data_IF_004446802981
#
_entry.id   IF_004446802981
#
_cell.length_a   1.000
_cell.length_b   1.000
_cell.length_c   1.000
_cell.angle_alpha   90.00
_cell.angle_beta   90.00
_cell.angle_gamma   90.00
#
_symmetry.space_group_name_H-M   'P 1'
#
loop_
_entity.id
_entity.type
_entity.pdbx_description
1 polymer ?
#
# COMPACT_ATOMS: atom_id res chain seq x y z
N UNK A 1 36.01 10.12 -25.14
CA UNK A 1 35.66 10.28 -23.38
C UNK A 1 34.82 11.68 -23.72
N UNK A 2 33.94 11.70 -24.02
CA UNK A 2 32.82 12.71 -24.47
C UNK A 2 32.29 12.98 -22.74
N UNK A 3 32.57 14.62 -22.51
CA UNK A 3 32.19 15.22 -21.25
C UNK A 3 30.89 15.46 -22.11
N UNK A 4 29.56 14.49 -21.81
CA UNK A 4 28.03 15.21 -22.31
C UNK A 4 27.81 16.43 -21.70
N UNK A 5 27.23 17.69 -22.25
CA UNK A 5 27.63 18.79 -21.14
C UNK A 5 26.26 18.58 -21.05
N UNK A 6 25.89 19.17 -19.58
CA UNK A 6 25.19 19.01 -18.41
C UNK A 6 23.83 20.30 -19.07
N UNK A 7 24.36 21.27 -20.12
CA UNK A 7 23.47 22.41 -20.60
C UNK A 7 22.66 21.66 -21.16
N UNK A 8 22.85 20.26 -22.03
CA UNK A 8 22.17 19.96 -23.46
C UNK A 8 21.53 19.03 -22.46
N UNK A 9 21.56 18.39 -21.75
CA UNK A 9 20.71 17.71 -20.52
C UNK A 9 19.75 18.56 -20.33
N UNK A 10 20.14 19.85 -19.77
CA UNK A 10 18.95 20.36 -19.10
C UNK A 10 17.72 21.01 -20.58
N UNK A 11 18.81 21.65 -21.61
CA UNK A 11 17.69 22.16 -22.24
C UNK A 11 16.86 20.88 -23.40
N UNK A 12 17.19 19.82 -23.22
CA UNK A 12 16.30 18.43 -23.49
C UNK A 12 15.20 18.51 -22.52
N UNK A 13 15.62 18.53 -21.49
CA UNK A 13 14.50 18.78 -20.59
C UNK A 13 13.61 20.22 -19.99
N UNK A 14 13.74 20.90 -21.25
CA UNK A 14 12.81 22.22 -21.22
C UNK A 14 11.90 22.64 -21.95
N UNK A 15 11.35 21.33 -22.94
CA UNK A 15 10.15 21.75 -23.97
C UNK A 15 9.63 20.78 -23.19
N UNK A 16 9.13 20.54 -21.70
CA UNK A 16 8.02 19.57 -21.17
C UNK A 16 7.54 20.85 -20.23
N UNK A 17 6.15 21.21 -19.96
CA UNK A 17 5.23 21.56 -19.01
C UNK A 17 5.13 20.27 -17.70
N UNK A 18 5.97 20.56 -17.63
CA UNK A 18 6.41 19.72 -16.24
C UNK A 18 7.04 20.23 -15.17
N UNK A 19 6.23 20.72 -13.84
CA UNK A 19 7.69 21.13 -12.91
C UNK A 19 8.46 20.58 -12.57
N UNK A 20 10.02 20.90 -12.51
CA UNK A 20 10.69 20.31 -12.50
C UNK A 20 10.71 19.66 -10.81
N UNK A 21 10.04 20.66 -10.25
CA UNK A 21 9.91 20.09 -8.79
C UNK A 21 9.18 19.12 -8.53
N UNK A 22 7.84 18.72 -9.19
CA UNK A 22 7.10 17.38 -9.22
C UNK A 22 7.49 16.10 -9.61
N UNK A 23 8.94 16.71 -10.37
CA UNK A 23 9.81 15.70 -11.15
C UNK A 23 10.79 14.99 -10.22
N UNK A 24 11.03 15.59 -9.01
CA UNK A 24 12.07 15.82 -8.28
C UNK A 24 11.57 15.31 -7.20
N UNK A 25 10.31 15.54 -6.72
CA UNK A 25 9.27 14.78 -6.08
C UNK A 25 9.15 13.37 -6.24
N UNK A 26 8.52 12.70 -7.48
CA UNK A 26 8.61 12.08 -7.55
C UNK A 26 9.59 11.03 -7.77
N UNK A 27 10.55 11.55 -7.70
CA UNK A 27 11.49 10.28 -8.43
C UNK A 27 12.22 9.88 -6.50
N UNK A 28 12.12 11.10 -6.01
CA UNK A 28 12.71 11.06 -4.33
C UNK A 28 11.38 9.77 -3.76
N UNK A 29 10.20 10.07 -3.71
CA UNK A 29 9.07 8.86 -3.79
C UNK A 29 9.68 7.31 -4.36
N UNK A 30 10.09 7.16 -5.18
CA UNK A 30 10.40 5.76 -5.95
C UNK A 30 11.78 5.66 -5.70
N UNK A 31 12.72 6.53 -5.23
CA UNK A 31 13.49 6.20 -3.78
C UNK A 31 13.58 4.81 -2.90
N UNK A 32 12.26 4.94 -2.35
CA UNK A 32 11.78 4.32 -1.14
C UNK A 32 11.57 2.94 -1.56
N UNK A 33 10.56 2.95 -3.06
CA UNK A 33 10.42 1.90 -3.10
C UNK A 33 11.66 1.02 -4.18
N UNK A 34 12.48 1.77 -4.76
CA UNK A 34 13.66 0.95 -5.61
C UNK A 34 14.14 0.85 -4.35
N UNK A 35 14.67 1.12 -3.21
CA UNK A 35 15.23 0.62 -2.17
C UNK A 35 14.64 -0.63 -1.27
N UNK A 36 13.11 -0.90 -1.26
CA UNK A 36 12.60 -1.80 -0.73
C UNK A 36 13.34 -3.18 -1.56
N UNK A 37 14.20 -3.75 -0.88
CA UNK A 37 14.73 -4.90 -1.71
C UNK A 37 13.80 -6.05 -1.47
N UNK A 38 12.90 -6.31 -0.55
CA UNK A 38 12.01 -7.02 -0.34
C UNK A 38 11.31 -7.24 -1.61
N UNK A 39 10.27 -5.72 -1.59
CA UNK A 39 9.30 -6.03 -2.71
C UNK A 39 9.40 -6.39 -3.98
N UNK A 40 10.62 -5.39 -4.44
CA UNK A 40 11.18 -5.23 -5.65
C UNK A 40 11.75 -6.95 -6.30
N UNK A 41 12.76 -7.76 -4.96
CA UNK A 41 13.58 -8.40 -5.73
C UNK A 41 12.42 -9.62 -5.36
N UNK A 42 10.68 -9.61 -4.96
CA UNK A 42 9.83 -10.16 -4.66
C UNK A 42 9.20 -10.42 -6.36
N UNK A 43 8.64 -9.09 -6.39
CA UNK A 43 8.08 -8.76 -8.60
C UNK A 43 9.61 -9.59 -9.46
N UNK A 44 10.60 -8.86 -9.21
CA UNK A 44 11.58 -9.71 -9.80
C UNK A 44 11.27 -10.77 -10.19
N UNK A 45 11.63 -11.38 -9.11
CA UNK A 45 11.86 -12.88 -8.95
C UNK A 45 10.57 -14.00 -9.56
N UNK A 46 9.09 -13.29 -9.15
CA UNK A 46 8.20 -13.94 -9.49
C UNK A 46 7.72 -13.69 -10.99
N UNK A 47 8.07 -12.57 -11.97
CA UNK A 47 8.61 -12.68 -13.25
C UNK A 47 9.33 -13.54 -13.99
N UNK A 48 10.29 -13.56 -13.17
CA UNK A 48 11.57 -14.97 -13.61
C UNK A 48 11.77 -15.77 -13.60
N UNK A 49 10.89 -16.19 -12.19
CA UNK A 49 10.68 -17.65 -12.34
C UNK A 49 10.50 -18.62 -13.19
N UNK A 50 11.11 -19.69 -13.23
CA UNK A 50 10.50 -20.84 -14.31
C UNK A 50 9.14 -21.28 -14.43
N UNK A 51 8.65 -21.14 -13.02
CA UNK A 51 6.90 -21.62 -13.19
C UNK A 51 6.32 -20.61 -13.71
N UNK A 52 6.49 -19.05 -14.06
CA UNK A 52 5.85 -18.29 -14.76
C UNK A 52 6.57 -17.44 -15.54
N UNK A 53 7.81 -17.50 -16.01
CA UNK A 53 7.95 -17.07 -17.39
C UNK A 53 7.61 -17.61 -18.90
N UNK A 54 6.98 -18.86 -18.84
CA UNK A 54 6.48 -18.84 -19.74
C UNK A 54 4.99 -18.26 -20.19
N UNK A 55 4.44 -17.73 -18.84
CA UNK A 55 3.62 -17.02 -18.87
C UNK A 55 3.53 -15.28 -19.54
N UNK A 56 4.68 -14.68 -19.17
CA UNK A 56 4.95 -13.55 -20.02
C UNK A 56 5.28 -14.38 -21.67
N UNK A 57 6.43 -14.75 -22.12
CA UNK A 57 6.42 -15.35 -23.36
C UNK A 57 5.63 -14.79 -23.99
N UNK A 58 5.91 -14.03 -24.98
CA UNK A 58 4.62 -13.92 -26.00
C UNK A 58 3.20 -13.38 -26.00
N UNK A 59 3.48 -12.74 -24.27
CA UNK A 59 2.22 -12.20 -23.64
C UNK A 59 2.02 -10.86 -24.57
N UNK A 60 0.74 -10.48 -24.08
CA UNK A 60 0.57 -8.74 -24.36
C UNK A 60 0.15 -8.33 -22.64
N UNK A 61 0.80 -7.86 -22.55
CA UNK A 61 0.91 -7.02 -21.07
C UNK A 61 -0.08 -5.46 -20.35
N UNK A 62 -0.16 -6.12 -19.54
CA UNK A 62 -0.73 -4.36 -18.47
C UNK A 62 -0.23 -4.41 -17.38
N UNK A 63 0.89 -3.09 -17.73
CA UNK A 63 1.07 -2.94 -16.20
C UNK A 63 -0.14 -1.32 -15.54
N UNK A 64 -0.41 -1.42 -14.79
CA UNK A 64 -1.53 -0.37 -13.99
C UNK A 64 -0.47 0.26 -13.18
N UNK A 65 -1.16 1.29 -12.94
CA UNK A 65 0.36 2.50 -12.45
C UNK A 65 1.43 2.49 -12.24
N UNK A 66 1.90 2.15 -13.70
CA UNK A 66 3.59 1.82 -14.42
C UNK A 66 4.69 2.51 -13.58
N UNK A 67 4.36 3.87 -12.96
CA UNK A 67 5.54 4.70 -12.47
C UNK A 67 6.43 5.21 -13.54
N UNK A 68 7.57 4.36 -12.88
CA UNK A 68 9.05 4.74 -13.67
C UNK A 68 8.95 3.25 -14.80
N UNK A 69 7.86 2.75 -14.72
CA UNK A 69 8.06 1.37 -16.20
C UNK A 69 8.50 0.38 -16.13
N UNK A 70 9.15 0.01 -14.44
CA UNK A 70 10.21 -0.76 -14.00
C UNK A 70 9.84 -2.15 -13.85
N UNK A 71 8.57 -2.29 -13.86
CA UNK A 71 7.86 -3.87 -13.80
C UNK A 71 7.94 -4.69 -15.49
N UNK A 72 7.13 -3.02 -16.29
CA UNK A 72 7.45 -3.11 -17.65
C UNK A 72 8.03 -3.83 -18.26
N UNK A 73 9.83 -3.04 -17.77
CA UNK A 73 10.86 -3.09 -18.51
C UNK A 73 11.54 -4.41 -18.26
N UNK A 74 10.71 -4.99 -17.00
CA UNK A 74 10.92 -6.66 -16.36
C UNK A 74 10.35 -7.27 -17.31
N UNK A 75 9.23 -7.17 -17.59
CA UNK A 75 8.47 -7.97 -18.18
C UNK A 75 8.98 -8.22 -19.90
N UNK A 76 9.12 -6.85 -20.16
CA UNK A 76 9.59 -7.10 -21.76
C UNK A 76 10.86 -8.16 -22.26
N UNK A 77 11.96 -8.32 -20.88
CA UNK A 77 12.98 -8.56 -21.11
C UNK A 77 12.92 -10.38 -20.60
N UNK A 78 11.37 -10.58 -20.13
CA UNK A 78 10.85 -12.01 -20.31
C UNK A 78 10.28 -12.37 -21.34
N UNK A 79 10.13 -11.41 -22.85
CA UNK A 79 9.93 -12.14 -23.76
C UNK A 79 8.90 -11.49 -24.31
N UNK A 80 7.96 -10.64 -23.16
CA UNK A 80 6.50 -10.53 -23.50
C UNK A 80 6.29 -9.79 -25.01
N UNK A 81 5.53 -10.44 -25.85
CA UNK A 81 4.96 -9.44 -27.12
C UNK A 81 4.90 -7.86 -27.34
N UNK A 82 4.27 -7.45 -26.55
CA UNK A 82 3.80 -6.10 -26.20
C UNK A 82 3.69 -5.82 -25.05
N UNK A 83 4.15 -5.00 -24.49
CA UNK A 83 3.41 -4.45 -22.83
C UNK A 83 2.87 -2.71 -22.92
N UNK A 84 1.26 -2.79 -22.17
CA UNK A 84 1.18 -1.23 -22.40
C UNK A 84 1.01 -0.96 -20.96
N UNK A 85 1.83 0.01 -20.84
CA UNK A 85 2.91 0.45 -19.15
C UNK A 85 1.51 1.97 -19.18
N UNK A 86 0.78 1.66 -18.39
CA UNK A 86 -0.52 2.74 -18.22
C UNK A 86 -0.05 3.78 -16.72
N UNK A 87 0.00 4.99 -17.05
CA UNK A 87 0.15 5.79 -15.21
C UNK A 87 -0.96 6.77 -15.64
N UNK A 88 -1.78 7.86 -15.00
CA UNK A 88 -2.41 8.79 -15.21
C UNK A 88 -1.35 10.21 -14.61
N UNK A 89 -0.45 10.14 -13.93
CA UNK A 89 0.90 11.20 -13.50
C UNK A 89 1.65 11.41 -14.74
N UNK A 90 2.05 12.52 -14.40
CA UNK A 90 3.56 12.59 -15.17
C UNK A 90 4.60 12.20 -15.00
N UNK A 91 4.83 11.65 -14.64
CA UNK A 91 5.32 10.18 -14.23
C UNK A 91 5.81 9.61 -15.80
N UNK A 92 4.60 9.18 -16.08
CA UNK A 92 4.69 8.58 -17.38
C UNK A 92 5.60 8.96 -18.15
N UNK A 93 6.18 10.08 -18.48
CA UNK A 93 6.90 11.24 -19.12
C UNK A 93 8.16 10.58 -18.84
N UNK A 94 8.36 10.39 -17.86
CA UNK A 94 9.69 9.64 -17.19
C UNK A 94 10.04 8.20 -17.60
N UNK A 95 8.81 7.73 -17.87
CA UNK A 95 8.95 6.05 -17.92
C UNK A 95 9.28 5.96 -19.39
N UNK A 96 8.37 6.92 -20.30
CA UNK A 96 9.01 6.97 -22.27
C UNK A 96 10.35 7.02 -21.98
N UNK A 97 10.89 7.82 -21.06
CA UNK A 97 12.61 8.13 -21.40
C UNK A 97 13.47 6.99 -21.07
N UNK A 98 12.96 6.36 -19.73
CA UNK A 98 13.51 5.10 -18.95
C UNK A 98 13.61 4.26 -20.53
N UNK A 99 12.39 3.63 -20.86
CA UNK A 99 11.91 2.37 -21.98
C UNK A 99 12.82 3.01 -22.82
N UNK A 100 12.83 4.09 -23.53
CA UNK A 100 13.62 4.67 -24.75
C UNK A 100 15.21 4.02 -24.23
N UNK A 101 15.97 4.61 -23.38
CA UNK A 101 17.17 4.52 -23.12
C UNK A 101 17.77 2.93 -22.85
N UNK A 102 16.44 2.54 -22.34
CA UNK A 102 16.99 1.22 -22.34
C UNK A 102 16.43 -0.14 -23.14
N UNK A 103 16.52 0.85 -24.92
CA UNK A 103 16.41 0.00 -25.81
C UNK A 103 14.98 -0.89 -25.66
N UNK A 104 14.00 -0.42 -25.57
CA UNK A 104 12.34 -1.28 -24.72
C UNK A 104 11.67 -0.12 -25.41
N UNK A 105 11.44 0.52 -25.92
CA UNK A 105 10.32 1.09 -27.08
C UNK A 105 9.72 0.68 -28.08
N UNK A 106 10.32 -0.60 -28.32
CA UNK A 106 9.65 -1.02 -29.83
C UNK A 106 8.84 -2.37 -29.02
N UNK A 107 8.74 -2.29 -27.59
CA UNK A 107 7.84 -3.44 -27.17
C UNK A 107 6.91 -2.83 -26.04
N UNK A 108 7.11 -2.23 -24.82
CA UNK A 108 6.64 -1.05 -24.15
C UNK A 108 6.26 0.26 -24.46
N UNK A 109 4.60 0.33 -24.64
CA UNK A 109 4.09 1.68 -25.05
C UNK A 109 3.61 2.22 -23.69
N UNK A 110 4.16 3.32 -23.71
CA UNK A 110 3.53 4.32 -22.39
C UNK A 110 2.45 5.38 -22.21
N UNK A 111 1.56 4.84 -21.86
CA UNK A 111 0.02 5.74 -21.83
C UNK A 111 -0.04 6.44 -20.76
N UNK A 112 -0.55 8.11 -21.04
CA UNK A 112 -0.45 8.93 -19.93
C UNK A 112 -2.31 9.02 -19.77
N UNK A 113 -2.31 8.35 -19.25
CA UNK A 113 -3.98 8.97 -19.15
C UNK A 113 -4.75 8.30 -18.00
N UNK A 114 -6.41 8.35 -17.55
CA UNK A 114 -7.04 7.42 -16.70
C UNK A 114 -7.15 6.29 -17.31
N UNK A 115 -6.63 4.89 -16.84
CA UNK A 115 -7.11 3.88 -17.91
C UNK A 115 -8.49 3.56 -18.03
N UNK A 116 -9.78 3.89 -17.62
CA UNK A 116 -10.73 3.81 -17.61
C UNK A 116 -11.63 4.41 -19.08
N UNK A 117 -10.12 5.87 -19.37
CA UNK A 117 -10.97 6.20 -20.38
C UNK A 117 -10.53 5.67 -21.52
N UNK A 118 -9.36 4.45 -21.45
CA UNK A 118 -8.39 3.92 -22.50
C UNK A 118 -9.45 3.05 -23.08
N UNK A 119 -8.49 2.36 -24.52
CA UNK A 119 -9.25 1.29 -25.24
C UNK A 119 -8.14 0.63 -25.27
N UNK A 120 -7.84 -0.45 -25.05
CA UNK A 120 -6.67 -1.19 -25.22
C UNK A 120 -7.59 -2.99 -25.45
N UNK A 121 -6.62 -3.60 -26.26
CA UNK A 121 -6.69 -5.09 -27.05
C UNK A 121 -6.93 -5.97 -26.00
N UNK A 122 -7.47 -7.27 -26.22
CA UNK A 122 -7.62 -7.97 -25.09
C UNK A 122 -5.82 -8.22 -24.09
N UNK A 123 -6.18 -8.41 -23.13
CA UNK A 123 -4.45 -8.76 -22.51
C UNK A 123 -4.76 -9.99 -21.64
N UNK A 124 -3.43 -10.68 -21.69
CA UNK A 124 -2.95 -11.91 -21.62
C UNK A 124 -2.94 -12.12 -19.95
N UNK A 125 -1.71 -11.03 -19.41
CA UNK A 125 -1.05 -10.80 -17.94
C UNK A 125 -1.25 -9.31 -17.36
N UNK A 126 -2.02 -9.14 -16.41
CA UNK A 126 -1.78 -8.03 -15.66
C UNK A 126 -0.77 -7.98 -14.77
N UNK A 127 0.07 -6.72 -14.60
CA UNK A 127 0.94 -6.37 -13.69
C UNK A 127 0.52 -5.13 -12.75
N UNK A 128 0.87 -5.13 -11.47
CA UNK A 128 0.77 -3.97 -10.53
C UNK A 128 1.15 -3.93 -9.67
N UNK A 129 1.79 -2.96 -9.02
CA UNK A 129 2.02 -3.00 -7.77
C UNK A 129 1.23 -2.12 -7.14
N UNK A 130 0.05 -3.05 -6.97
CA UNK A 130 -1.39 -2.17 -6.59
C UNK A 130 -1.52 -1.78 -5.16
N UNK A 131 -0.68 -2.58 -4.21
CA UNK A 131 -0.92 -2.84 -2.24
C UNK A 131 -0.51 -0.94 -2.21
N UNK A 132 -1.05 -0.70 -0.70
CA UNK A 132 -0.55 0.80 -0.46
C UNK A 132 -1.00 0.59 1.30
N UNK A 133 -0.61 1.62 2.05
CA UNK A 133 -1.03 1.27 3.73
C UNK A 133 -2.42 0.47 3.83
N UNK A 134 -2.15 -0.25 4.35
CA UNK A 134 -3.10 -1.02 5.57
C UNK A 134 -3.60 -1.85 4.20
N UNK A 135 -2.75 -2.15 3.25
CA UNK A 135 -3.36 -3.11 2.11
C UNK A 135 -3.92 -2.13 0.91
N UNK A 136 -5.13 -1.89 1.40
CA UNK A 136 -5.90 -1.24 -0.14
C UNK A 136 -6.05 0.43 0.19
N UNK A 137 -5.22 1.32 1.35
CA UNK A 137 -5.35 2.67 0.94
C UNK A 137 -4.14 2.92 -0.04
N UNK A 138 -4.52 4.52 -0.76
CA UNK A 138 -3.87 4.50 -2.02
C UNK A 138 -3.17 3.74 -3.07
N UNK A 139 -4.28 2.53 -2.83
CA UNK A 139 -4.01 1.64 -3.99
C UNK A 139 -4.32 1.55 -5.28
N UNK A 140 -3.37 0.96 -6.22
CA UNK A 140 -4.25 1.36 -7.31
C UNK A 140 -5.30 -0.46 -7.66
N UNK A 141 -5.78 -0.96 -6.82
CA UNK A 141 -6.79 -1.90 -6.59
C UNK A 141 -8.24 -1.72 -7.85
N UNK A 142 -8.69 -0.39 -7.48
CA UNK A 142 -9.49 -0.50 -8.18
C UNK A 142 -9.51 -0.54 -9.72
N UNK A 143 -8.46 -0.28 -10.13
CA UNK A 143 -8.09 0.10 -11.62
C UNK A 143 -7.48 -1.01 -11.89
N UNK A 144 -6.81 -2.07 -11.39
CA UNK A 144 -6.53 -3.27 -11.29
C UNK A 144 -7.73 -4.16 -11.58
N UNK A 145 -9.20 -3.94 -11.14
CA UNK A 145 -10.17 -4.93 -10.96
C UNK A 145 -11.07 -3.96 -12.00
N UNK A 146 -11.04 -3.16 -12.39
CA UNK A 146 -11.19 -2.08 -13.59
C UNK A 146 -10.68 -3.08 -15.05
N UNK A 147 -9.51 -2.74 -14.87
CA UNK A 147 -8.38 -3.55 -16.28
C UNK A 147 -8.82 -4.50 -16.30
N UNK A 148 -8.81 -5.92 -14.83
CA UNK A 148 -9.26 -7.09 -15.31
C UNK A 148 -10.79 -7.33 -15.93
N UNK A 149 -11.38 -6.70 -15.42
CA UNK A 149 -13.11 -7.18 -15.59
C UNK A 149 -13.06 -6.07 -17.11
N UNK A 150 -12.28 -5.37 -17.81
CA UNK A 150 -12.61 -4.88 -19.29
C UNK A 150 -11.93 -5.66 -20.29
N UNK A 151 -10.73 -5.67 -19.48
CA UNK A 151 -9.63 -6.63 -20.79
C UNK A 151 -8.99 -7.68 -20.31
N UNK A 152 -8.75 -8.22 -19.53
CA UNK A 152 -8.11 -9.66 -19.03
C UNK A 152 -8.97 -10.62 -19.57
N UNK A 153 -7.89 -11.38 -20.70
CA UNK A 153 -8.71 -12.86 -21.42
C UNK A 153 -9.17 -13.47 -20.58
N UNK A 154 -10.16 -14.85 -20.80
CA UNK A 154 -10.08 -15.68 -20.22
C UNK A 154 -8.88 -16.77 -19.80
N UNK A 155 -8.70 -17.17 -18.27
CA UNK A 155 -7.52 -17.50 -18.03
C UNK A 155 -6.10 -16.60 -17.75
N UNK A 156 -6.31 -15.41 -17.93
CA UNK A 156 -5.23 -14.35 -17.88
C UNK A 156 -4.83 -14.38 -16.54
N UNK A 157 -3.66 -13.87 -16.41
CA UNK A 157 -2.77 -14.01 -15.21
C UNK A 157 -2.86 -12.81 -14.66
N UNK A 158 -3.07 -12.66 -12.93
CA UNK A 158 -2.76 -10.90 -12.75
C UNK A 158 -1.20 -10.94 -11.59
N UNK A 159 -0.81 -10.31 -11.17
CA UNK A 159 0.75 -9.86 -10.58
C UNK A 159 1.04 -8.82 -9.61
N UNK A 160 0.44 -8.98 -8.62
CA UNK A 160 0.38 -10.31 -7.65
C UNK A 160 -1.46 -10.77 -7.71
N UNK A 161 -1.98 -11.83 -7.33
CA UNK A 161 -3.29 -12.21 -7.16
C UNK A 161 -3.92 -12.44 -5.71
N UNK A 162 -3.37 -12.91 -4.94
CA UNK A 162 -3.90 -12.55 -3.64
C UNK A 162 -3.13 -11.73 -2.58
N UNK A 163 -3.98 -11.26 -1.54
CA UNK A 163 -3.63 -10.66 -0.34
C UNK A 163 -4.55 -11.47 0.92
N UNK A 164 -3.68 -10.94 2.17
CA UNK A 164 -4.07 -11.44 3.34
C UNK A 164 -3.74 -10.06 4.41
N UNK A 165 -4.83 -10.09 5.04
CA UNK A 165 -5.32 -9.55 6.37
C UNK A 165 -4.95 -9.82 7.26
N UNK A 166 -4.03 -8.82 8.61
CA UNK A 166 -3.88 -9.78 9.68
C UNK A 166 -3.64 -8.85 11.20
N UNK A 167 -4.26 -9.23 11.88
CA UNK A 167 -4.54 -7.71 13.08
C UNK A 167 -3.61 -8.43 14.48
N UNK A 168 -3.01 -7.79 15.11
CA UNK A 168 -2.07 -8.25 16.11
C UNK A 168 -2.47 -6.54 17.27
N UNK A 169 -1.99 -6.70 18.58
CA UNK A 169 -2.10 -6.30 19.65
C UNK A 169 -0.56 -6.44 19.93
N UNK A 170 -0.43 -4.75 20.27
CA UNK A 170 1.33 -4.64 20.39
C UNK A 170 1.18 -3.35 21.96
N UNK A 171 2.71 -2.86 22.50
CA UNK A 171 2.85 -2.27 23.68
C UNK A 171 3.93 -1.27 22.55
N UNK A 172 3.38 0.07 22.64
CA UNK A 172 4.71 1.34 21.94
C UNK A 172 5.10 2.03 23.20
N UNK A 173 5.93 1.63 24.31
CA UNK A 173 6.77 2.27 25.68
C UNK A 173 7.49 3.26 24.73
N UNK A 174 8.28 3.47 23.79
CA UNK A 174 9.40 4.26 22.74
C UNK A 174 8.53 5.60 22.49
N UNK A 175 7.47 5.62 22.00
CA UNK A 175 6.94 6.62 21.64
C UNK A 175 6.26 7.75 22.77
N UNK A 176 7.24 8.34 23.43
CA UNK A 176 6.92 9.54 24.31
C UNK A 176 5.31 9.75 24.36
N UNK A 177 4.30 9.97 25.25
CA UNK A 177 2.45 9.79 24.91
C UNK A 177 2.65 10.88 24.55
N UNK A 178 2.13 10.81 22.63
CA UNK A 178 1.72 12.16 21.79
C UNK A 178 0.28 12.16 22.43
N UNK A 179 -0.31 11.53 23.47
CA UNK A 179 -1.55 11.61 24.49
C UNK A 179 -0.90 12.99 25.37
N UNK A 180 0.26 13.30 25.88
CA UNK A 180 0.59 14.11 26.35
C UNK A 180 0.82 15.78 25.89
N UNK A 181 2.00 15.30 24.77
CA UNK A 181 2.60 16.65 24.09
C UNK A 181 0.83 17.41 23.46
N UNK A 182 -0.22 17.04 22.92
CA UNK A 182 -1.22 17.58 22.77
C UNK A 182 -2.22 17.57 23.75
N UNK A 183 -2.20 17.19 24.72
CA UNK A 183 -3.53 17.67 26.01
C UNK A 183 -2.91 19.07 26.97
N UNK A 184 -1.55 19.16 26.78
CA UNK A 184 -1.63 20.06 27.50
C UNK A 184 0.06 20.78 26.70
N UNK A 185 0.29 22.35 26.62
CA UNK A 185 0.68 23.02 26.57
C UNK A 185 0.86 24.51 27.01
N UNK A 186 1.97 24.79 27.94
CA UNK A 186 1.89 25.95 28.44
C UNK A 186 0.73 26.46 29.50
N UNK A 187 0.27 25.61 29.72
CA UNK A 187 -0.86 25.14 30.77
C UNK A 187 -2.69 25.28 29.94
N UNK A 188 -2.06 25.32 28.50
CA UNK A 188 -3.60 25.41 28.06
C UNK A 188 -4.17 24.02 27.62
N UNK A 189 -5.04 23.96 27.40
CA UNK A 189 -6.02 22.50 27.09
C UNK A 189 -6.45 22.37 25.53
N UNK A 190 -4.96 21.03 25.43
CA UNK A 190 -5.03 20.75 23.91
C UNK A 190 -5.47 19.49 24.02
N UNK A 191 -6.48 19.10 24.82
CA UNK A 191 -7.18 17.25 24.29
C UNK A 191 -8.02 17.22 23.65
N UNK A 192 -8.32 18.43 22.83
CA UNK A 192 -9.18 17.79 21.52
C UNK A 192 -8.10 17.86 20.37
N UNK A 193 -7.24 18.18 20.32
CA UNK A 193 -6.14 18.15 19.21
C UNK A 193 -6.26 16.30 19.23
N UNK A 194 -5.54 16.26 20.24
CA UNK A 194 -5.02 15.20 21.04
C UNK A 194 -5.92 13.80 20.74
N UNK A 195 -7.09 14.43 20.64
CA UNK A 195 -8.34 13.34 20.49
C UNK A 195 -8.36 13.01 19.51
N UNK A 196 -8.22 14.12 17.94
CA UNK A 196 -8.15 14.20 16.89
C UNK A 196 -7.10 13.10 16.31
N UNK A 197 -5.85 13.27 17.11
CA UNK A 197 -4.40 12.71 16.11
C UNK A 197 -4.42 11.70 16.77
N UNK A 198 -5.04 10.81 17.37
CA UNK A 198 -5.08 9.47 18.15
C UNK A 198 -6.03 8.79 16.95
N UNK A 199 -7.30 9.41 16.27
CA UNK A 199 -8.09 8.90 15.43
C UNK A 199 -7.20 8.80 14.43
N UNK A 200 -6.38 9.32 14.11
CA UNK A 200 -5.22 8.94 12.67
C UNK A 200 -4.03 7.84 12.97
N UNK A 201 -4.53 6.59 11.88
CA UNK A 201 -3.74 5.72 11.73
C UNK A 201 -1.92 6.49 11.25
N UNK A 202 -0.80 5.35 11.90
CA UNK A 202 0.37 6.02 11.71
C UNK A 202 0.69 4.73 10.63
N UNK A 203 1.47 4.84 9.59
CA UNK A 203 2.74 3.99 9.08
C UNK A 203 4.06 3.92 9.93
N UNK A 204 3.86 2.88 10.02
CA UNK A 204 5.38 2.80 11.54
C UNK A 204 6.05 1.37 11.66
N UNK A 205 7.21 1.07 11.99
CA UNK A 205 8.01 0.00 12.29
C UNK A 205 7.40 -0.54 13.66
N UNK A 206 6.95 -1.79 13.58
CA UNK A 206 6.80 -2.31 14.86
C UNK A 206 7.79 -3.38 15.02
N UNK A 207 8.63 -3.32 16.42
CA UNK A 207 9.57 -4.84 16.41
C UNK A 207 8.57 -5.57 16.98
N UNK A 208 9.06 -7.27 16.73
CA UNK A 208 8.27 -8.38 17.17
C UNK A 208 8.28 -8.40 18.81
N UNK A 209 9.53 -8.27 19.65
CA UNK A 209 8.78 -7.55 20.89
C UNK A 209 7.98 -7.22 21.47
N UNK A 210 7.56 -5.81 20.67
CA UNK A 210 6.46 -5.00 20.45
C UNK A 210 4.93 -5.68 20.73
N UNK A 211 4.67 -6.57 19.77
CA UNK A 211 3.57 -7.48 19.47
C UNK A 211 3.40 -8.66 21.06
N UNK A 212 1.91 -8.38 21.58
CA UNK A 212 1.71 -9.06 22.54
C UNK A 212 0.77 -10.29 22.18
N UNK A 213 0.57 -10.47 21.23
CA UNK A 213 -0.36 -11.50 20.84
C UNK A 213 -0.12 -11.95 19.55
N UNK A 214 -0.16 -13.14 18.60
CA UNK A 214 0.37 -13.90 18.12
C UNK A 214 -0.76 -13.18 16.55
N UNK A 215 -0.40 -12.68 15.26
CA UNK A 215 -1.01 -12.08 14.43
C UNK A 215 -2.10 -13.22 14.04
N UNK A 216 -3.47 -12.49 14.11
CA UNK A 216 -4.76 -13.59 13.44
C UNK A 216 -5.18 -12.80 11.94
N UNK A 217 -5.27 -13.76 11.32
CA UNK A 217 -5.91 -13.38 9.99
C UNK A 217 -7.12 -12.55 10.17
N UNK A 218 -7.51 -11.62 9.83
CA UNK A 218 -8.53 -11.31 9.95
C UNK A 218 -9.45 -11.00 8.11
N UNK A 219 -8.69 -10.68 6.88
CA UNK A 219 -9.29 -10.76 6.07
C UNK A 219 -8.49 -11.81 4.91
N UNK A 220 -9.27 -11.68 3.38
CA UNK A 220 -8.23 -12.25 2.35
C UNK A 220 -8.74 -11.94 1.14
N UNK A 221 -8.32 -11.92 0.12
CA UNK A 221 -8.92 -11.29 -0.81
C UNK A 221 -7.42 -12.21 -2.51
N UNK A 222 -8.78 -12.81 -2.68
CA UNK A 222 -8.24 -13.28 -4.71
C UNK A 222 -8.35 -12.04 -5.87
N UNK A 223 -7.81 -11.16 -6.05
CA UNK A 223 -7.79 -10.19 -7.43
C UNK A 223 -8.41 -10.69 -8.65
N UNK A 224 -8.20 -12.14 -8.97
CA UNK A 224 -9.04 -12.49 -9.80
C UNK A 224 -10.94 -12.44 -9.87
N UNK A 225 -11.06 -12.71 -8.57
CA UNK A 225 -12.43 -13.18 -8.01
C UNK A 225 -13.35 -11.84 -7.62
N UNK A 226 -12.16 -11.16 -6.42
CA UNK A 226 -13.39 -9.92 -5.52
C UNK A 226 -14.04 -8.95 -6.78
N UNK A 227 -14.75 -8.76 -6.23
CA UNK A 227 -15.64 -7.35 -6.79
C UNK A 227 -15.29 -5.82 -5.63
N UNK A 228 -15.86 -4.81 -6.25
CA UNK A 228 -15.43 -3.05 -5.80
C UNK A 228 -16.43 -3.21 -4.26
N UNK A 229 -17.58 -4.01 -3.94
CA UNK A 229 -17.91 -3.81 -3.02
C UNK A 229 -17.79 -4.82 -1.75
N UNK A 230 -16.84 -5.72 -1.81
CA UNK A 230 -16.75 -6.62 -0.66
C UNK A 230 -14.77 -5.49 -0.61
N UNK A 231 -14.69 -4.53 -1.02
CA UNK A 231 -13.53 -3.88 -0.69
C UNK A 231 -13.86 -2.84 1.18
N UNK A 232 -14.91 -2.97 0.88
CA UNK A 232 -15.90 -2.76 2.06
C UNK A 232 -16.35 -3.40 3.27
N UNK A 233 -15.76 -3.91 4.22
CA UNK A 233 -15.46 -5.48 4.95
C UNK A 233 -15.95 -4.94 6.25
N UNK A 234 -16.52 -6.25 7.05
CA UNK A 234 -16.37 -6.10 8.30
C UNK A 234 -16.18 -7.20 9.17
N UNK A 235 -15.33 -7.70 9.93
CA UNK A 235 -14.76 -8.97 9.99
C UNK A 235 -14.49 -9.22 11.71
N UNK A 236 -14.94 -10.04 12.50
CA UNK A 236 -14.46 -10.46 13.86
C UNK A 236 -13.33 -11.10 14.00
N UNK A 237 -12.53 -10.91 14.85
CA UNK A 237 -11.51 -11.29 15.61
C UNK A 237 -11.80 -11.59 16.79
N UNK A 238 -10.48 -12.29 17.20
CA UNK A 238 -10.29 -12.47 18.96
C UNK A 238 -8.50 -12.91 19.00
N UNK A 239 -7.92 -11.87 19.75
CA UNK A 239 -6.45 -12.08 19.56
C UNK A 239 -6.33 -12.39 21.17
N UNK A 240 -5.44 -13.94 21.49
CA UNK A 240 -5.10 -14.70 22.36
C UNK A 240 -3.47 -13.38 22.69
N UNK A 241 -3.85 -13.52 23.92
CA UNK A 241 -2.35 -12.49 24.22
C UNK A 241 -1.38 -13.75 24.99
N UNK A 242 0.15 -13.49 24.77
CA UNK A 242 0.87 -14.42 25.35
C UNK A 242 1.83 -13.85 26.39
N UNK A 243 1.58 -12.82 26.82
CA UNK A 243 2.46 -12.11 27.61
C UNK A 243 1.85 -10.85 28.73
N UNK A 244 1.94 -10.37 29.98
CA UNK A 244 1.22 -10.11 31.09
C UNK A 244 1.70 -8.18 30.46
N UNK A 245 1.45 -7.19 30.20
CA UNK A 245 1.47 -6.11 29.37
C UNK A 245 0.80 -5.59 29.60
N UNK A 246 1.01 -3.81 29.26
CA UNK A 246 -0.34 -2.98 28.85
C UNK A 246 -0.42 -2.74 27.36
N UNK A 247 -0.99 -2.71 26.83
CA UNK A 247 -1.45 -2.61 25.56
C UNK A 247 -1.84 -1.77 25.12
N UNK A 248 -1.27 -0.84 24.08
CA UNK A 248 -1.92 0.61 23.57
C UNK A 248 -2.10 0.70 21.57
N UNK A 249 -2.01 -0.36 21.04
CA UNK A 249 -1.85 -0.64 19.87
C UNK A 249 -2.25 -1.36 19.23
N UNK A 250 -3.55 -1.23 18.06
CA UNK A 250 -3.71 -2.31 17.04
C UNK A 250 -2.47 -2.19 16.46
N UNK A 251 -2.03 -3.51 15.90
CA UNK A 251 -1.15 -3.45 14.31
C UNK A 251 -1.39 -3.67 13.21
N UNK A 252 -1.76 -3.39 11.89
CA UNK A 252 -2.46 -4.07 11.36
C UNK A 252 -1.07 -4.28 10.19
N UNK A 253 -0.59 -5.72 9.61
CA UNK A 253 -0.15 -5.99 8.49
C UNK A 253 -0.60 -6.57 7.36
N UNK A 254 0.01 -6.97 5.87
CA UNK A 254 -0.66 -7.70 5.11
C UNK A 254 0.59 -8.37 4.84
N UNK A 255 -0.13 -9.85 3.97
CA UNK A 255 0.93 -10.68 3.09
C UNK A 255 0.23 -10.68 2.08
N UNK A 256 1.04 -10.66 0.89
CA UNK A 256 0.60 -11.02 -0.83
C UNK A 256 1.28 -11.79 -1.66
N UNK A 257 0.54 -12.60 -2.28
CA UNK A 257 1.26 -13.63 -3.48
C UNK A 257 1.08 -13.62 -4.67
N UNK A 258 1.95 -14.15 -5.74
CA UNK A 258 1.89 -13.93 -6.66
C UNK A 258 1.33 -15.46 -7.66
N UNK A 259 0.98 -15.59 -8.54
CA UNK A 259 0.55 -17.08 -9.26
C UNK A 259 1.14 -18.22 -8.90
N UNK A 260 0.32 -19.51 -8.34
CA UNK A 260 1.34 -20.89 -8.55
C UNK A 260 2.14 -20.29 -6.84
N UNK A 261 2.32 -19.44 -6.29
CA UNK A 261 3.06 -19.76 -5.36
C UNK A 261 2.55 -20.45 -4.05
N UNK A 262 3.71 -20.62 -3.41
CA UNK A 262 3.01 -21.54 -1.97
C UNK A 262 2.61 -20.17 -1.02
N UNK A 263 2.10 -20.94 0.13
CA UNK A 263 2.09 -19.93 1.45
C UNK A 263 3.28 -19.63 2.24
N UNK A 264 4.13 -19.89 1.65
CA UNK A 264 6.12 -19.54 2.27
C UNK A 264 6.64 -18.64 1.59
N UNK A 265 6.19 -18.78 0.09
CA UNK A 265 6.17 -17.31 -0.82
C UNK A 265 6.08 -16.23 -1.02
N UNK A 266 4.80 -16.10 0.18
CA UNK A 266 4.29 -14.40 0.44
C UNK A 266 5.30 -13.97 0.63
N UNK A 267 5.20 -12.51 0.11
CA UNK A 267 5.87 -11.49 0.78
C UNK A 267 4.92 -10.60 1.69
N UNK A 268 5.32 -10.58 3.48
CA UNK A 268 4.96 -10.57 4.67
C UNK A 268 5.18 -9.20 4.82
N UNK A 269 4.54 -8.32 5.41
CA UNK A 269 5.08 -6.96 5.76
C UNK A 269 4.91 -7.07 7.57
N UNK A 270 5.03 -8.69 8.08
CA UNK A 270 4.70 -8.60 9.57
C UNK A 270 6.10 -7.92 9.99
N UNK A 271 5.98 -7.78 11.42
CA UNK A 271 6.98 -6.90 12.20
C UNK A 271 8.39 -7.48 12.55
N UNK A 272 8.37 -8.81 12.23
CA UNK A 272 9.71 -10.37 12.20
C UNK A 272 10.11 -10.38 10.78
N UNK A 273 8.87 -9.99 9.25
CA UNK A 273 9.85 -10.04 8.04
C UNK A 273 10.92 -9.22 8.14
N UNK A 274 11.56 -9.23 7.10
CA UNK A 274 12.51 -7.91 6.02
C UNK A 274 11.67 -6.70 6.29
N UNK A 275 12.26 -5.63 6.44
CA UNK A 275 11.24 -4.21 6.59
C UNK A 275 11.14 -3.88 5.28
N UNK A 276 9.77 -4.36 4.75
CA UNK A 276 9.33 -3.38 3.78
C UNK A 276 9.10 -1.77 3.74
N UNK A 277 8.54 -0.79 2.67
CA UNK A 277 8.43 0.36 2.85
C UNK A 277 6.94 0.81 3.18
N UNK A 278 5.96 -0.52 3.46
CA UNK A 278 4.74 -0.30 4.00
C UNK A 278 4.68 -0.42 5.38
N UNK A 279 6.05 -1.13 5.94
CA UNK A 279 6.09 -1.30 7.37
C UNK A 279 4.69 -2.00 7.96
N UNK A 280 4.17 -0.98 9.02
CA UNK A 280 3.07 -1.87 9.75
C UNK A 280 2.04 0.02 9.67
N UNK A 281 0.58 -0.85 10.24
CA UNK A 281 -0.54 0.22 10.23
C UNK A 281 -0.51 0.46 11.68
N UNK A 282 -0.76 1.30 12.39
CA UNK A 282 -0.41 1.75 13.87
C UNK A 282 -2.10 2.20 14.47
N UNK A 283 -2.42 1.72 14.88
CA UNK A 283 -4.33 2.31 15.53
C UNK A 283 -3.84 2.25 16.90
N UNK A 284 -3.87 3.51 17.17
CA UNK A 284 -3.50 3.78 18.50
C UNK A 284 -4.80 3.74 19.65
N UNK A 285 -5.13 2.89 20.32
CA UNK A 285 -6.22 2.60 21.42
C UNK A 285 -5.86 3.75 22.66
N UNK A 286 -6.90 4.64 22.47
CA UNK A 286 -7.17 5.39 23.53
C UNK A 286 -7.42 5.26 25.07
N UNK A 287 -7.50 4.04 25.04
CA UNK A 287 -7.32 3.22 26.71
C UNK A 287 -6.35 2.36 26.72
N UNK A 288 -5.55 3.03 28.24
CA UNK A 288 -4.54 1.70 28.17
C UNK A 288 -5.11 0.27 29.11
N UNK A 289 -5.04 -1.06 28.25
CA UNK A 289 -5.49 -1.95 28.68
C UNK A 289 -4.35 -3.15 29.44
N UNK A 290 -4.22 -3.13 30.92
CA UNK A 290 -3.57 -3.85 31.25
C UNK A 290 -4.39 -5.39 30.88
N UNK A 291 -2.98 -6.65 30.68
CA UNK A 291 -3.46 -7.83 30.10
C UNK A 291 -2.39 -8.76 30.82
N UNK A 292 -2.82 -9.83 30.88
CA UNK A 292 -1.64 -11.39 31.35
C UNK A 292 -2.24 -12.38 30.48
N UNK A 293 -0.96 -12.80 30.59
CA UNK A 293 -1.24 -14.49 29.53
C UNK A 293 -2.52 -15.50 29.84
N UNK A 294 -3.17 -15.26 28.67
CA UNK A 294 -4.05 -16.25 28.03
C UNK A 294 -5.69 -14.73 28.37
N UNK A 295 -5.61 -13.96 28.53
CA UNK A 295 -6.42 -12.91 28.28
C UNK A 295 -6.87 -12.73 26.75
N UNK A 296 -7.76 -12.20 26.88
CA UNK A 296 -8.33 -12.72 24.70
C UNK A 296 -8.68 -10.97 24.88
N UNK A 297 -8.61 -10.14 23.76
CA UNK A 297 -9.59 -9.70 23.27
C UNK A 297 -10.43 -9.63 21.52
N UNK A 298 -11.29 -9.57 21.49
CA UNK A 298 -12.28 -9.87 20.77
C UNK A 298 -13.33 -8.65 20.25
N UNK A 299 -13.47 -9.16 18.97
CA UNK A 299 -14.14 -7.55 18.67
C UNK A 299 -14.05 -7.71 17.12
N UNK A 300 -14.68 -6.48 16.56
CA UNK A 300 -14.84 -6.48 15.19
C UNK A 300 -13.91 -5.17 14.39
N UNK A 301 -13.24 -5.81 13.31
CA UNK A 301 -12.82 -4.93 12.53
C UNK A 301 -13.52 -5.24 11.29
N UNK A 302 -13.70 -3.26 10.50
CA UNK A 302 -14.36 -3.06 9.55
C UNK A 302 -13.96 -1.45 8.78
N UNK A 303 -13.63 -1.82 7.79
CA UNK A 303 -12.76 -0.50 6.49
C UNK A 303 -14.41 -0.64 5.21
N UNK A 304 -14.44 0.66 5.99
CA UNK A 304 -15.68 1.46 4.82
C UNK A 304 -14.56 2.69 3.79
N UNK A 305 -15.08 2.72 2.14
CA UNK A 305 -14.05 3.12 1.85
C UNK A 305 -14.99 4.40 1.38
N UNK A 306 -14.46 5.31 1.48
CA UNK A 306 -15.15 6.65 0.65
C UNK A 306 -14.27 7.38 -0.50
N UNK A 307 -15.21 8.09 -1.19
CA UNK A 307 -14.49 8.66 -2.07
C UNK A 307 -12.85 8.80 -2.05
N UNK A 308 -12.29 9.78 -1.22
CA UNK A 308 -11.28 10.42 -0.61
C UNK A 308 -10.49 9.75 0.79
N UNK A 309 -10.96 8.88 1.50
CA UNK A 309 -10.36 8.24 2.38
C UNK A 309 -11.25 6.74 2.58
N UNK A 310 -10.39 6.30 4.07
CA UNK A 310 -10.82 4.91 4.48
C UNK A 310 -11.33 5.60 6.09
N UNK A 311 -11.96 4.67 6.11
CA UNK A 311 -12.43 4.75 7.63
C UNK A 311 -12.34 3.22 8.22
N UNK A 312 -12.02 2.73 9.40
CA UNK A 312 -11.42 1.43 9.69
C UNK A 312 -12.07 1.89 11.44
N UNK A 313 -13.15 1.04 11.45
CA UNK A 313 -13.74 0.89 12.98
C UNK A 313 -13.49 -0.51 13.91
N UNK A 314 -13.14 0.18 14.57
CA UNK A 314 -12.38 -1.00 15.62
C UNK A 314 -13.19 -1.24 16.88
N UNK A 315 -14.00 -2.17 16.92
CA UNK A 315 -15.18 -2.22 18.35
C UNK A 315 -14.98 -3.58 18.79
N UNK A 316 -14.63 -3.53 19.96
CA UNK A 316 -13.72 -4.43 20.72
C UNK A 316 -14.03 -4.78 22.41
N UNK A 317 -13.73 -5.45 23.16
CA UNK A 317 -14.24 -5.87 23.83
C UNK A 317 -13.11 -6.81 24.71
N UNK A 318 -12.92 -6.71 26.44
CA UNK A 318 -11.40 -7.14 26.87
C UNK A 318 -12.52 -7.00 28.85
N UNK A 319 -12.76 -8.36 28.84
CA UNK A 319 -12.91 -8.42 30.36
C UNK A 319 -11.83 -9.88 31.07
N UNK A 320 -10.98 -9.15 31.99
CA UNK A 320 -10.53 -9.58 32.74
C UNK A 320 -10.09 -9.12 34.05
N UNK A 321 -9.31 -9.94 35.34
CA UNK A 321 -9.59 -9.44 36.83
C UNK A 321 -8.96 -8.57 36.96
N UNK A 322 -8.53 -7.14 35.91
CA UNK A 322 -7.90 -5.79 36.24
C UNK A 322 -8.51 -4.76 35.44
N UNK A 323 -9.46 -5.41 34.58
CA UNK A 323 -10.41 -4.54 33.51
C UNK A 323 -11.36 -4.97 32.63
N UNK A 324 -12.52 -4.35 32.92
CA UNK A 324 -13.85 -5.16 32.39
C UNK A 324 -14.19 -3.45 31.29
N UNK A 325 -14.03 -4.32 30.15
CA UNK A 325 -14.24 -3.35 28.98
C UNK A 325 -15.53 -4.04 28.28
N UNK A 326 -16.52 -4.07 28.42
CA UNK A 326 -17.84 -4.53 27.65
C UNK A 326 -17.99 -4.14 26.18
N UNK A 327 -17.72 -3.22 25.52
CA UNK A 327 -17.57 -2.57 24.33
C UNK A 327 -16.27 -1.01 24.28
N UNK A 328 -15.88 -1.05 23.54
CA UNK A 328 -15.26 0.48 23.14
C UNK A 328 -14.80 0.38 21.86
N UNK A 329 -15.46 1.69 21.33
CA UNK A 329 -15.39 1.73 19.83
C UNK A 329 -14.66 2.88 19.44
N UNK A 330 -13.78 2.91 18.62
CA UNK A 330 -12.80 3.57 18.09
C UNK A 330 -12.76 3.59 16.82
N UNK A 331 -13.01 5.21 15.89
CA UNK A 331 -13.02 5.04 14.48
C UNK A 331 -11.66 5.63 13.95
N UNK A 332 -11.14 5.66 13.20
CA UNK A 332 -10.13 5.76 12.50
C UNK A 332 -10.51 6.28 11.02
N UNK A 333 -9.34 6.98 10.55
CA UNK A 333 -9.43 8.21 9.56
C UNK A 333 -8.24 7.62 8.33
N UNK A 334 -7.87 7.76 7.35
CA UNK A 334 -7.17 7.59 6.72
C UNK A 334 -7.08 8.33 5.49
N UNK A 335 -6.18 9.47 4.91
CA UNK A 335 -6.63 10.45 3.68
C UNK A 335 -7.97 11.06 4.13
N UNK A 336 -8.34 11.95 3.39
CA UNK A 336 -9.52 13.03 3.69
C UNK A 336 -8.75 14.56 3.28
N UNK A 337 -7.20 14.94 2.92
CA UNK A 337 -6.96 15.78 2.39
C UNK A 337 -7.55 16.17 0.82
N UNK A 338 -8.68 17.25 0.60
CA UNK A 338 -9.23 17.35 0.01
C UNK A 338 -8.08 18.21 -0.77
N UNK A 339 -7.67 17.77 -2.27
CA UNK A 339 -7.02 18.80 -3.17
C UNK A 339 -8.17 20.00 -3.25
N UNK A 340 -7.95 20.83 -2.19
CA UNK A 340 -8.24 22.27 -2.68
C UNK A 340 -6.88 23.11 -2.73
N UNK A 341 -7.02 23.28 -4.55
CA UNK A 341 -5.82 23.93 -4.66
C UNK A 341 -6.18 25.24 -3.87
N UNK A 342 -5.39 26.25 -3.76
CA UNK A 342 -4.92 27.15 -2.43
C UNK A 342 -6.06 28.63 -3.88
N UNK A 343 -7.18 28.20 -3.38
CA UNK A 343 -7.61 29.62 -4.17
C UNK A 343 -6.35 30.77 -4.08
N UNK A 344 -5.84 31.68 -5.01
CA UNK A 344 -5.42 32.70 -5.21
C UNK A 344 -6.23 33.81 -4.45
N UNK A 345 -5.86 33.98 -3.71
CA UNK A 345 -5.42 35.09 -3.10
C UNK A 345 -5.32 36.41 -3.85
N UNK A 346 -5.94 36.98 -4.72
CA UNK A 346 -5.99 38.02 -5.97
C UNK A 346 -7.11 38.27 -6.20
N UNK A 347 -7.51 40.01 -5.34
CA UNK A 347 -9.04 40.57 -5.43
C UNK A 347 -9.25 40.66 -4.30
N UNK A 348 -8.93 41.54 -3.18
CA UNK A 348 -9.12 43.14 -3.40
C UNK A 348 -7.72 43.89 -2.53
#
# INVERSE_FOLDING_TARGET
>A
MEQDNEEQFLQRFSQISFSYKAFIEFMIDQEVIILDDVVMTAFRDAIRSQRNAEIFAGATVLEVGCGSALLSMLVAKQGAARVFAVDSGDVAQVARQLVRRNGLDSVIEVIQGDIRELQLPPIDVIVSKWMGACLVYSSALDQVIFARDKWLKPKGCIFPNTARLYLSVAEDRQVEPPRHYWSRFAGLNLSHAASIVQRLPKVGRVRERQLVSEPQQIWQMDVRTIKREQLSFSVPFKLQLQRQEIIDLFVVHFDFGFPGGAPEELVSTRPCAPSTHWQQTLFHIDQLVPIRMGDTIAGTFAVSRAANHLDFDIDWSCCNKLVKIKRHKQIFRMGGEGKEKPRSMDEE
#
